data_IF_431137024365
#
_entry.id   IF_431137024365
#
_cell.length_a   1.000
_cell.length_b   1.000
_cell.length_c   1.000
_cell.angle_alpha   90.00
_cell.angle_beta   90.00
_cell.angle_gamma   90.00
#
_symmetry.space_group_name_H-M   'P 1'
#
loop_
_entity.id
_entity.type
_entity.pdbx_description
1 polymer ?
#
# COMPACT_ATOMS: atom_id res chain seq x y z
N UNK A 1 2.88 4.84 -3.67
CA UNK A 1 3.95 5.65 -2.45
C UNK A 1 2.73 6.74 -1.90
N UNK A 2 3.05 7.09 -0.71
CA UNK A 2 2.34 8.27 0.62
C UNK A 2 3.15 8.99 1.03
N UNK A 3 2.30 10.23 1.85
CA UNK A 3 3.29 11.04 2.57
C UNK A 3 3.25 10.74 3.52
N UNK A 4 4.23 10.45 4.50
CA UNK A 4 4.38 10.06 5.68
C UNK A 4 4.23 11.13 7.10
N UNK A 5 3.79 11.22 7.88
CA UNK A 5 3.63 12.39 8.92
C UNK A 5 4.54 13.39 9.19
N UNK A 6 5.81 12.75 9.11
CA UNK A 6 7.12 13.21 9.53
C UNK A 6 7.41 14.73 7.73
N UNK A 7 6.47 14.52 6.85
CA UNK A 7 6.37 15.10 5.20
C UNK A 7 7.65 14.03 4.37
N UNK A 8 8.10 13.30 4.51
CA UNK A 8 8.95 12.45 3.78
C UNK A 8 7.99 11.53 2.81
N UNK A 9 8.31 11.87 1.74
CA UNK A 9 7.57 10.99 0.65
C UNK A 9 8.19 9.28 0.74
N UNK A 10 6.79 8.25 1.16
CA UNK A 10 7.52 6.65 1.17
C UNK A 10 7.23 6.33 -0.17
N UNK A 11 7.73 5.25 -1.03
CA UNK A 11 7.54 4.92 -1.96
C UNK A 11 7.89 3.06 -1.46
N UNK A 12 7.08 2.60 -2.56
CA UNK A 12 7.42 0.50 -2.66
C UNK A 12 8.12 0.23 -3.78
N UNK A 13 9.05 -0.38 -3.51
CA UNK A 13 10.26 -0.99 -4.48
C UNK A 13 10.06 -2.40 -4.42
N UNK A 14 8.96 -2.51 -5.56
CA UNK A 14 8.50 -4.38 -5.53
C UNK A 14 9.68 -5.05 -6.14
N UNK A 15 10.79 -4.63 -7.01
CA UNK A 15 12.28 -5.25 -6.88
C UNK A 15 13.24 -5.74 -5.77
N UNK A 16 13.02 -4.89 -5.24
CA UNK A 16 13.83 -4.86 -3.61
C UNK A 16 13.12 -5.24 -2.53
N UNK A 17 11.90 -5.44 -2.75
CA UNK A 17 11.37 -5.84 -1.07
C UNK A 17 11.47 -5.01 0.13
N UNK A 18 11.33 -3.56 -0.89
CA UNK A 18 11.86 -2.44 0.12
C UNK A 18 10.77 -1.54 0.50
N UNK A 19 10.73 -0.73 1.43
CA UNK A 19 9.85 0.81 1.40
C UNK A 19 10.93 1.90 1.61
N UNK A 20 10.67 3.27 0.87
CA UNK A 20 11.77 3.99 1.04
C UNK A 20 11.36 5.01 1.23
N UNK A 21 11.80 5.83 2.31
CA UNK A 21 11.74 7.12 2.60
C UNK A 21 12.67 8.17 1.87
N UNK A 22 11.96 9.36 1.44
CA UNK A 22 13.28 10.45 1.51
C UNK A 22 12.58 11.59 1.39
N UNK A 23 13.74 12.59 2.06
CA UNK A 23 13.11 13.92 2.61
C UNK A 23 12.66 14.66 1.09
N UNK A 24 11.71 15.61 1.12
CA UNK A 24 11.23 16.59 -0.15
C UNK A 24 11.47 17.83 0.23
N UNK A 25 12.15 18.26 -0.51
CA UNK A 25 12.55 19.69 -0.60
C UNK A 25 11.48 20.50 -1.20
N UNK A 26 11.56 21.85 -0.87
CA UNK A 26 10.31 22.72 -1.69
C UNK A 26 10.72 22.72 -3.11
N UNK A 27 11.83 22.78 -3.82
CA UNK A 27 12.02 22.86 -5.41
C UNK A 27 11.64 21.65 -6.01
N UNK A 28 10.99 20.56 -5.08
CA UNK A 28 10.43 19.28 -5.45
C UNK A 28 11.37 18.43 -5.61
N UNK A 29 12.61 18.72 -5.12
CA UNK A 29 13.69 17.66 -5.53
C UNK A 29 13.49 16.27 -3.86
N UNK A 30 13.95 15.00 -4.75
CA UNK A 30 14.10 14.45 -3.40
C UNK A 30 15.52 13.92 -3.18
N UNK A 31 15.35 14.07 -1.60
CA UNK A 31 17.14 13.89 -0.99
C UNK A 31 16.98 12.93 0.29
N UNK A 32 18.52 12.66 0.66
CA UNK A 32 18.43 11.18 2.39
C UNK A 32 17.14 10.09 1.72
N UNK A 33 17.37 9.80 0.63
CA UNK A 33 17.23 8.01 0.59
C UNK A 33 17.64 7.64 1.70
N UNK A 34 16.42 6.58 2.45
CA UNK A 34 16.82 5.77 3.19
C UNK A 34 15.60 4.30 3.28
N UNK A 35 15.69 3.24 3.77
CA UNK A 35 15.05 1.97 3.90
C UNK A 35 14.34 2.54 4.97
N UNK A 36 13.09 2.02 5.00
CA UNK A 36 12.24 2.36 6.39
C UNK A 36 11.72 1.41 6.42
N UNK A 37 11.67 0.23 5.86
CA UNK A 37 11.07 -0.94 6.16
C UNK A 37 11.69 -1.85 4.68
N UNK A 38 12.14 -3.34 5.40
CA UNK A 38 12.71 -4.41 4.30
C UNK A 38 11.55 -5.55 4.61
N UNK A 39 10.88 -6.23 3.93
CA UNK A 39 10.27 -7.02 3.83
C UNK A 39 10.95 -8.04 2.39
N UNK A 40 11.25 -8.83 3.28
CA UNK A 40 11.97 -9.92 2.31
C UNK A 40 11.22 -10.76 1.80
N UNK A 41 11.35 -11.71 0.63
CA UNK A 41 9.86 -12.30 0.11
C UNK A 41 8.91 -11.92 -0.69
N UNK A 42 8.56 -10.27 -0.10
CA UNK A 42 7.47 -9.83 -0.76
C UNK A 42 7.66 -9.09 -1.60
N UNK A 43 6.41 -8.66 -2.31
CA UNK A 43 6.64 -7.84 -4.14
C UNK A 43 5.90 -6.09 -3.44
N UNK A 44 6.39 -5.57 -2.65
CA UNK A 44 5.66 -4.09 -2.26
C UNK A 44 4.97 -3.63 -3.53
N UNK A 45 4.00 -3.46 -3.45
CA UNK A 45 3.29 -2.46 -5.17
C UNK A 45 2.41 -1.38 -4.66
N UNK A 46 0.90 -1.32 -4.52
CA UNK A 46 0.22 -0.24 -3.72
C UNK A 46 0.24 -0.02 -1.94
N UNK A 47 0.21 1.41 -1.53
CA UNK A 47 0.75 1.52 -0.14
C UNK A 47 -0.50 2.65 0.67
N UNK A 48 -0.93 2.28 1.38
CA UNK A 48 -1.47 3.50 2.10
C UNK A 48 -1.32 3.54 4.04
N UNK A 49 -0.81 4.82 4.14
CA UNK A 49 -0.95 5.69 5.81
C UNK A 49 -1.85 5.13 6.61
N UNK A 50 -1.66 4.62 7.61
CA UNK A 50 -2.92 4.70 8.82
C UNK A 50 -2.77 5.87 9.71
N UNK A 51 -3.71 5.84 10.56
CA UNK A 51 -3.77 6.97 11.67
C UNK A 51 -2.36 6.83 12.85
N UNK A 52 -2.22 5.51 12.89
CA UNK A 52 -0.90 5.55 14.13
C UNK A 52 0.87 5.37 13.10
N UNK A 53 0.35 5.49 11.96
CA UNK A 53 1.87 6.02 11.47
C UNK A 53 1.91 4.48 10.43
N UNK A 54 1.70 3.45 10.47
CA UNK A 54 1.87 2.64 10.00
C UNK A 54 1.36 2.16 8.64
N UNK A 55 1.77 1.46 7.76
CA UNK A 55 1.65 1.23 6.11
C UNK A 55 0.94 -0.17 5.70
N UNK A 56 -0.15 0.05 5.40
CA UNK A 56 -0.47 -0.81 4.24
C UNK A 56 -0.34 -1.10 3.04
N UNK A 57 0.45 -2.34 3.08
CA UNK A 57 0.93 -2.75 1.85
C UNK A 57 0.58 -3.84 1.33
N UNK A 58 0.40 -3.85 -0.14
CA UNK A 58 -0.10 -4.97 -0.99
C UNK A 58 1.19 -5.62 -1.74
N UNK A 59 1.19 -6.70 -1.48
CA UNK A 59 2.19 -7.02 -1.65
C UNK A 59 1.90 -8.98 -1.98
N UNK A 60 1.40 -9.18 -3.43
CA UNK A 60 1.26 -10.66 -4.34
C UNK A 60 0.11 -10.97 -3.31
N UNK A 61 0.25 -12.31 -2.37
CA UNK A 61 -0.81 -12.51 -2.19
C UNK A 61 -1.31 -12.31 -0.80
N UNK A 62 -0.73 -11.62 -0.03
CA UNK A 62 -0.74 -11.08 1.26
C UNK A 62 -1.28 -8.87 0.89
N UNK A 63 -1.86 -8.47 2.11
CA UNK A 63 -1.70 -7.41 2.42
C UNK A 63 -1.23 -7.24 3.36
N UNK A 64 -0.41 -6.56 3.87
CA UNK A 64 0.72 -6.59 4.93
C UNK A 64 0.12 -5.05 5.94
N UNK A 65 0.30 -5.51 7.15
CA UNK A 65 0.39 -3.86 7.91
C UNK A 65 1.60 -3.77 8.72
N UNK A 66 2.54 -2.30 8.02
CA UNK A 66 4.24 -2.64 8.31
C UNK A 66 4.48 -1.34 9.02
N UNK A 67 4.90 -1.46 10.04
CA UNK A 67 5.86 -0.52 10.98
C UNK A 67 6.94 -0.12 10.38
N UNK A 68 7.28 1.38 10.61
CA UNK A 68 9.47 1.73 10.27
C UNK A 68 9.58 0.36 11.33
N UNK A 69 10.75 0.52 10.33
CA UNK A 69 11.59 -0.62 11.29
C UNK A 69 11.36 -2.40 10.30
N UNK A 70 10.29 -2.49 10.19
CA UNK A 70 9.93 -3.88 9.29
C UNK A 70 9.04 -4.85 10.51
N UNK A 71 8.28 -4.13 11.28
CA UNK A 71 7.35 -5.40 11.99
C UNK A 71 6.05 -5.09 10.94
N UNK A 72 5.82 -6.42 11.03
CA UNK A 72 4.63 -7.05 10.45
C UNK A 72 3.27 -7.35 11.70
N UNK A 73 2.55 -6.26 11.86
CA UNK A 73 1.19 -6.01 12.64
C UNK A 73 0.24 -7.27 12.35
N UNK A 74 -0.57 -6.72 10.91
CA UNK A 74 -1.70 -7.43 10.47
C UNK A 74 -1.25 -8.11 9.14
N UNK A 75 -2.11 -9.11 8.58
CA UNK A 75 -1.56 -9.89 7.54
C UNK A 75 -3.52 -9.73 7.30
N UNK A 76 -3.44 -9.38 5.74
CA UNK A 76 -4.66 -9.91 5.49
C UNK A 76 -4.78 -11.05 4.27
N UNK A 77 -4.15 -12.64 3.82
CA UNK A 77 -4.17 -13.39 2.98
C UNK A 77 -5.38 -13.47 2.22
N UNK A 78 -4.81 -12.93 1.10
CA UNK A 78 -5.68 -13.03 -0.39
C UNK A 78 -5.72 -13.99 -1.33
N UNK A 79 -5.19 -15.67 -0.37
CA UNK A 79 -5.20 -16.65 -0.70
C UNK A 79 -4.04 -17.16 -2.54
N UNK A 80 -4.59 -16.91 -3.45
CA UNK A 80 -4.58 -17.25 -5.12
C UNK A 80 -4.42 -15.86 -5.62
N UNK A 81 -4.90 -15.18 -5.07
CA UNK A 81 -5.10 -13.32 -6.03
C UNK A 81 -3.89 -12.82 -5.50
N UNK A 82 -3.37 -11.71 -6.38
CA UNK A 82 -2.87 -11.11 -6.41
C UNK A 82 -3.46 -9.70 -5.83
N UNK A 83 -2.68 -9.03 -4.86
CA UNK A 83 -3.37 -7.57 -4.44
C UNK A 83 -1.91 -6.48 -5.00
N UNK A 84 -2.48 -5.74 -5.78
CA UNK A 84 -1.98 -5.05 -6.75
C UNK A 84 -1.82 -3.07 -6.07
N UNK A 85 -2.73 -2.98 -5.26
CA UNK A 85 -3.13 -1.94 -4.45
C UNK A 85 -4.14 -2.13 -3.21
N UNK A 86 -4.02 -1.28 -2.03
CA UNK A 86 -4.96 -1.07 -1.25
C UNK A 86 -4.74 0.57 -1.16
N UNK A 87 -6.32 0.73 -0.28
CA UNK A 87 -6.81 2.05 0.50
C UNK A 87 -7.37 2.14 1.61
N UNK A 88 -7.21 3.07 2.52
CA UNK A 88 -7.92 3.14 3.63
C UNK A 88 -9.26 3.56 3.23
N UNK A 89 -10.41 3.64 3.89
CA UNK A 89 -11.75 4.75 3.24
C UNK A 89 -12.66 4.06 3.89
N UNK A 90 -13.67 4.55 3.58
CA UNK A 90 -15.18 4.48 4.17
C UNK A 90 -15.71 5.66 5.45
N UNK A 91 -16.98 5.36 5.42
CA UNK A 91 -17.31 6.37 6.61
C UNK A 91 -16.43 7.12 7.85
N UNK A 92 -16.11 5.54 8.36
CA UNK A 92 -14.77 5.97 9.68
C UNK A 92 -13.76 5.73 9.09
N UNK A 93 -13.08 6.03 8.18
CA UNK A 93 -11.40 5.79 7.51
C UNK A 93 -11.10 4.45 7.78
N UNK A 94 -12.02 3.62 8.31
CA UNK A 94 -11.62 1.61 8.74
C UNK A 94 -11.93 1.05 7.77
N UNK A 95 -12.25 0.98 6.37
CA UNK A 95 -12.48 0.30 5.06
C UNK A 95 -11.38 -0.05 4.91
N UNK A 96 -10.27 -1.15 4.41
CA UNK A 96 -9.10 -1.38 3.62
C UNK A 96 -9.74 -1.84 2.64
N UNK A 97 -10.04 -1.08 1.30
CA UNK A 97 -9.93 -1.54 0.25
C UNK A 97 -9.29 -1.94 -0.80
N UNK A 98 -8.98 -3.38 -0.90
CA UNK A 98 -8.08 -3.67 -2.17
C UNK A 98 -7.75 -4.30 -3.34
N UNK A 99 -7.36 -3.69 -3.87
CA UNK A 99 -7.66 -4.16 -5.52
C UNK A 99 -6.75 -5.27 -5.61
N UNK A 100 -7.05 -6.11 -6.76
CA UNK A 100 -6.64 -7.90 -7.07
C UNK A 100 -7.14 -8.24 -8.22
N UNK A 101 -6.13 -9.42 -8.72
CA UNK A 101 -6.08 -9.79 -9.69
C UNK A 101 -5.74 -11.44 -9.56
N UNK A 102 -6.32 -12.53 -10.43
CA UNK A 102 -6.12 -13.99 -10.14
C UNK A 102 -4.63 -13.84 -11.18
N UNK A 103 -4.39 -13.20 -12.27
CA UNK A 103 -2.79 -13.05 -13.22
C UNK A 103 -2.72 -12.00 -13.37
N UNK A 104 -1.28 -11.34 -13.93
CA UNK A 104 -0.91 -10.66 -14.76
C UNK A 104 -0.19 -11.10 -15.69
N UNK A 105 -0.62 -12.23 -16.21
CA UNK A 105 -0.24 -12.64 -17.37
C UNK A 105 -1.00 -12.10 -18.56
N UNK A 106 -0.72 -11.30 -19.16
CA UNK A 106 -1.13 -10.56 -20.47
C UNK A 106 -2.11 -11.83 -21.70
N UNK A 107 -1.30 -12.49 -21.49
CA UNK A 107 -1.93 -13.84 -22.83
C UNK A 107 -2.80 -14.33 -22.16
N UNK A 108 -3.26 -14.76 -20.96
CA UNK A 108 -4.08 -15.24 -19.99
C UNK A 108 -5.10 -13.78 -19.83
N UNK A 109 -4.93 -12.71 -19.32
CA UNK A 109 -6.08 -11.69 -19.71
C UNK A 109 -6.64 -11.29 -20.83
N UNK A 110 -5.83 -11.85 -21.99
CA UNK A 110 -6.18 -11.63 -23.39
C UNK A 110 -7.36 -12.90 -23.85
N UNK A 111 -7.10 -14.09 -23.50
CA UNK A 111 -7.75 -15.01 -23.42
C UNK A 111 -8.89 -15.19 -23.16
N UNK A 112 -8.86 -14.81 -21.72
CA UNK A 112 -9.88 -15.06 -20.80
C UNK A 112 -10.80 -13.68 -20.13
N UNK A 113 -10.49 -12.77 -20.60
CA UNK A 113 -10.96 -11.31 -19.93
C UNK A 113 -10.47 -10.47 -18.78
N UNK A 114 -10.73 -9.83 -18.31
CA UNK A 114 -10.47 -9.32 -17.52
C UNK A 114 -10.60 -9.89 -15.78
N UNK A 115 -9.74 -10.13 -15.16
CA UNK A 115 -9.54 -11.11 -13.74
C UNK A 115 -9.52 -10.34 -12.61
N UNK A 116 -9.95 -8.86 -12.58
CA UNK A 116 -9.61 -8.34 -11.41
C UNK A 116 -10.49 -7.96 -11.14
N UNK A 117 -10.67 -7.76 -9.06
CA UNK A 117 -11.25 -7.63 -8.48
C UNK A 117 -11.19 -6.74 -7.26
N UNK A 118 -12.13 -6.46 -6.03
CA UNK A 118 -11.89 -5.08 -5.33
C UNK A 118 -12.55 -6.01 -4.09
N UNK A 119 -11.97 -5.93 -3.36
CA UNK A 119 -12.17 -6.75 -1.79
C UNK A 119 -12.39 -5.31 -0.71
N UNK A 120 -13.14 -6.11 0.56
CA UNK A 120 -13.15 -5.05 1.87
C UNK A 120 -13.05 -5.15 2.54
N UNK A 121 -12.55 -5.13 3.69
CA UNK A 121 -11.30 -5.69 4.91
C UNK A 121 -12.05 -4.59 6.13
N UNK A 122 -12.51 -4.70 6.98
CA UNK A 122 -12.33 -3.92 8.08
C UNK A 122 -11.39 -3.82 9.12
N UNK A 123 -10.82 -2.72 9.18
CA UNK A 123 -9.22 -2.92 10.25
C UNK A 123 -9.63 -2.00 11.06
N UNK A 124 -8.85 -2.26 12.36
CA UNK A 124 -9.02 -1.44 14.03
C UNK A 124 -8.68 -0.09 13.48
N UNK A 125 -8.14 0.42 12.62
CA UNK A 125 -6.95 1.71 12.46
C UNK A 125 -7.44 2.11 11.39
N UNK A 126 -8.24 3.79 11.49
CA UNK A 126 -8.27 4.70 10.42
C UNK A 126 -6.88 4.87 9.48
N UNK A 127 -7.47 5.42 8.13
CA UNK A 127 -6.72 6.13 7.61
C UNK A 127 -6.62 7.34 8.37
N UNK A 128 -4.95 7.81 7.65
CA UNK A 128 -3.80 8.90 8.47
C UNK A 128 -3.52 9.96 7.41
N UNK A 129 -3.29 9.38 6.54
CA UNK A 129 -2.88 9.95 4.76
C UNK A 129 -3.56 10.85 4.26
N UNK A 130 -3.00 11.51 3.15
CA UNK A 130 -3.51 11.71 2.18
C UNK A 130 -3.93 10.67 1.16
N UNK A 131 -4.84 11.33 0.21
CA UNK A 131 -5.55 11.95 -0.27
C UNK A 131 -6.91 12.01 0.97
N UNK A 132 -6.62 13.35 1.16
CA UNK A 132 -8.14 13.75 2.15
C UNK A 132 -9.09 13.75 1.38
N UNK A 133 -10.54 13.31 1.68
CA UNK A 133 -11.29 13.22 0.30
C UNK A 133 -11.78 14.71 0.41
N UNK A 134 -11.33 15.94 -0.56
CA UNK A 134 -12.29 17.09 -0.65
C UNK A 134 -14.11 16.57 -1.01
N UNK A 135 -14.73 16.69 0.33
CA UNK A 135 -16.31 17.39 0.04
C UNK A 135 -16.42 18.24 0.37
N UNK A 136 -16.67 18.77 -1.23
CA UNK A 136 -17.04 20.23 -1.59
C UNK A 136 -18.71 19.83 -1.18
N UNK A 137 -19.23 20.30 -0.08
CA UNK A 137 -20.79 20.72 0.41
C UNK A 137 -21.14 21.48 -0.85
#
# INVERSE_FOLDING_TARGET
>A
MTILPSGELLVADSLTGELLAFTRRADGTLTNRRVWASLPGEMPDGISLDAEGAVWVASHHNVLRVREGSEITDVVDMGKTRATACMLGGADGRTLLITASDTHDRAKIRANGPSGALYTVRVPVAGGGLPSVYVSG
#
